data_IF_506436568393
#
_entry.id   IF_506436568393
#
_cell.length_a   1.000
_cell.length_b   1.000
_cell.length_c   1.000
_cell.angle_alpha   90.00
_cell.angle_beta   90.00
_cell.angle_gamma   90.00
#
_symmetry.space_group_name_H-M   'P 1'
#
loop_
_entity.id
_entity.type
_entity.pdbx_description
1 polymer ?
#
# COMPACT_ATOMS: atom_id res chain seq x y z
N UNK A 1 11.93 -7.45 7.67
CA UNK A 1 11.38 -7.81 8.80
C UNK A 1 9.18 -8.66 7.92
N UNK A 2 8.72 -9.24 9.02
CA UNK A 2 7.33 -9.86 8.64
C UNK A 2 6.63 -8.75 9.66
N UNK A 3 5.86 -7.71 8.84
CA UNK A 3 4.68 -6.78 9.50
C UNK A 3 3.88 -7.91 10.43
N UNK A 4 3.57 -8.88 9.91
CA UNK A 4 2.70 -9.76 11.15
C UNK A 4 2.92 -11.02 10.99
N UNK A 5 3.69 -11.38 12.04
CA UNK A 5 4.00 -12.99 12.30
C UNK A 5 3.03 -13.79 12.83
N UNK A 6 1.94 -13.11 13.86
CA UNK A 6 1.18 -14.02 14.46
C UNK A 6 0.26 -14.59 13.65
N UNK A 7 0.05 -13.79 11.95
CA UNK A 7 -1.17 -14.11 11.03
C UNK A 7 -0.56 -14.89 10.51
N UNK A 8 0.96 -14.92 10.23
CA UNK A 8 1.92 -16.10 9.61
C UNK A 8 1.85 -17.53 10.47
N UNK A 9 2.27 -17.12 11.61
CA UNK A 9 1.48 -18.85 12.19
C UNK A 9 0.40 -19.32 12.40
N UNK A 10 -0.27 -18.17 12.61
CA UNK A 10 -1.69 -18.78 12.63
C UNK A 10 -2.14 -19.20 11.08
N UNK A 11 -1.49 -18.68 10.10
CA UNK A 11 -1.76 -19.31 8.62
C UNK A 11 -2.82 -18.73 8.12
N UNK A 12 -3.10 -17.29 8.56
CA UNK A 12 -3.92 -16.40 8.27
C UNK A 12 -3.43 -14.92 8.09
N UNK A 13 -3.98 -14.21 7.43
CA UNK A 13 -4.19 -12.85 6.65
C UNK A 13 -4.01 -11.96 7.43
N UNK A 14 -4.91 -11.96 8.09
CA UNK A 14 -5.39 -11.14 9.30
C UNK A 14 -4.30 -11.15 10.39
N UNK A 15 -4.02 -9.84 11.32
CA UNK A 15 -4.05 -10.44 13.03
C UNK A 15 -4.12 -11.36 13.54
N UNK A 16 -3.94 -11.56 15.03
CA UNK A 16 -4.26 -12.18 15.89
C UNK A 16 -5.27 -11.88 16.69
N UNK A 17 -5.94 -10.52 16.26
CA UNK A 17 -7.26 -10.18 16.31
C UNK A 17 -7.93 -10.18 15.01
N UNK A 18 -7.77 -10.80 14.12
CA UNK A 18 -8.82 -10.62 12.82
C UNK A 18 -8.88 -9.41 12.72
N UNK A 19 -8.22 -8.83 12.57
CA UNK A 19 -7.84 -7.09 11.28
C UNK A 19 -7.04 -7.35 10.01
N UNK A 20 -7.62 -7.01 9.31
CA UNK A 20 -6.79 -6.79 7.73
C UNK A 20 -6.01 -5.74 8.11
N UNK A 21 -4.65 -6.04 8.66
CA UNK A 21 -3.50 -4.56 8.75
C UNK A 21 -3.29 -3.86 7.19
N UNK A 22 -3.86 -4.10 6.11
CA UNK A 22 -3.67 -3.18 5.29
C UNK A 22 -5.08 -2.82 4.46
N UNK A 23 -5.80 -2.19 6.23
CA UNK A 23 -6.96 -1.67 6.17
C UNK A 23 -7.11 -0.79 7.29
N UNK A 24 -6.38 -1.05 8.42
CA UNK A 24 -5.97 -0.10 9.53
C UNK A 24 -5.27 0.78 9.86
N UNK A 25 -4.87 1.26 8.63
CA UNK A 25 -4.13 2.81 8.62
C UNK A 25 -4.86 3.23 8.65
N UNK A 26 -5.02 5.46 8.79
CA UNK A 26 -5.91 5.95 9.08
C UNK A 26 -6.04 6.77 7.21
N UNK A 27 -6.97 6.44 6.49
CA UNK A 27 -7.87 7.07 5.37
C UNK A 27 -8.03 8.40 5.56
N UNK A 28 -7.60 9.24 4.37
CA UNK A 28 -7.48 10.57 4.18
C UNK A 28 -8.70 10.69 3.55
N UNK A 29 -9.21 9.81 2.43
CA UNK A 29 -10.23 9.79 1.60
C UNK A 29 -11.38 10.20 2.40
N UNK A 30 -11.75 9.28 3.23
CA UNK A 30 -12.55 8.92 4.70
C UNK A 30 -12.96 10.12 5.56
N UNK A 31 -11.33 10.57 5.71
CA UNK A 31 -11.11 11.89 7.41
C UNK A 31 -11.13 13.03 6.70
N UNK A 32 -11.04 13.23 4.93
CA UNK A 32 -10.60 14.48 4.81
C UNK A 32 -9.17 15.33 4.88
N UNK A 33 -8.38 14.22 4.60
CA UNK A 33 -6.61 14.43 4.84
C UNK A 33 -6.00 14.30 5.98
N UNK A 34 -6.88 13.87 7.38
CA UNK A 34 -6.53 13.53 8.88
C UNK A 34 -5.85 12.53 8.80
N UNK A 35 -4.29 11.72 8.41
CA UNK A 35 -4.17 10.95 8.80
C UNK A 35 -3.34 10.65 10.55
N UNK A 36 -4.04 11.35 11.19
CA UNK A 36 -3.74 11.25 12.93
C UNK A 36 -3.99 9.65 13.19
N UNK A 37 -3.85 8.90 14.02
CA UNK A 37 -4.22 7.56 14.85
C UNK A 37 -6.03 8.20 15.04
N UNK A 38 -6.82 7.34 14.64
CA UNK A 38 -7.92 7.30 15.10
C UNK A 38 -8.10 6.09 16.76
N UNK A 39 -7.84 5.49 17.13
CA UNK A 39 -7.06 4.69 18.38
C UNK A 39 -7.37 3.51 18.44
N UNK A 40 -7.95 3.07 16.91
CA UNK A 40 -8.78 1.52 16.37
C UNK A 40 -7.06 1.03 15.55
N UNK A 41 -5.76 1.57 15.60
CA UNK A 41 -5.21 0.74 14.78
C UNK A 41 -4.66 -0.37 15.80
N UNK A 42 -4.27 -1.52 15.28
CA UNK A 42 -3.55 -2.79 15.70
C UNK A 42 -1.90 -1.90 16.18
N UNK A 43 -1.40 -2.98 17.31
CA UNK A 43 0.15 -3.02 17.71
C UNK A 43 1.15 -2.62 16.28
N UNK A 44 0.66 -3.26 15.55
CA UNK A 44 1.55 -3.35 13.91
C UNK A 44 1.83 -2.54 13.33
N UNK A 45 0.41 -2.00 12.98
CA UNK A 45 -0.11 -0.49 12.33
C UNK A 45 0.45 0.50 12.98
N UNK A 46 0.23 0.20 14.47
CA UNK A 46 0.94 2.17 15.42
C UNK A 46 2.41 1.52 15.47
N UNK A 47 3.06 0.60 15.76
CA UNK A 47 4.83 0.46 15.41
C UNK A 47 5.21 0.65 14.03
N UNK A 48 4.35 1.02 12.76
CA UNK A 48 4.95 0.70 11.81
C UNK A 48 4.67 2.58 11.00
N UNK A 49 3.57 3.25 11.75
CA UNK A 49 3.50 4.66 11.66
C UNK A 49 4.46 5.29 12.42
N UNK A 50 4.71 4.66 13.96
CA UNK A 50 6.06 5.53 14.29
C UNK A 50 6.97 5.10 13.85
N UNK A 51 7.24 3.94 12.95
CA UNK A 51 8.33 3.89 11.95
C UNK A 51 8.74 4.50 10.95
N UNK A 52 7.73 4.70 10.71
CA UNK A 52 7.61 5.73 9.13
C UNK A 52 7.97 7.37 9.59
N UNK A 53 6.76 7.72 10.77
CA UNK A 53 7.15 8.99 11.57
C UNK A 53 8.70 9.48 12.01
N UNK A 54 9.12 8.24 12.79
CA UNK A 54 10.64 8.34 13.14
C UNK A 54 11.94 8.53 12.02
N UNK A 55 11.72 8.32 11.21
CA UNK A 55 12.53 8.32 10.04
C UNK A 55 12.35 9.82 9.20
N UNK A 56 10.75 9.76 8.86
CA UNK A 56 10.41 11.17 8.74
C UNK A 56 11.07 11.43 7.09
N UNK A 57 11.40 12.71 6.64
CA UNK A 57 11.69 12.88 5.21
C UNK A 57 12.89 11.86 4.79
N UNK A 58 13.81 11.16 6.02
CA UNK A 58 14.53 10.00 5.70
C UNK A 58 14.52 8.92 5.01
N UNK A 59 13.19 8.73 4.93
CA UNK A 59 12.76 7.28 4.70
C UNK A 59 11.98 7.62 3.16
N UNK A 60 13.16 7.36 2.16
CA UNK A 60 12.62 7.90 0.56
C UNK A 60 12.18 6.85 -0.04
N UNK A 61 12.09 5.30 -0.04
CA UNK A 61 11.45 4.46 -0.41
C UNK A 61 11.02 3.19 0.24
N UNK A 62 9.87 2.89 0.41
CA UNK A 62 9.55 1.65 0.73
C UNK A 62 8.69 0.73 -0.34
N UNK A 63 8.81 -0.86 -0.31
CA UNK A 63 7.93 -2.07 -0.59
C UNK A 63 7.46 -2.81 0.03
N UNK A 64 5.95 -3.15 0.04
CA UNK A 64 5.13 -3.86 0.26
C UNK A 64 5.27 -4.95 0.12
N UNK A 65 5.76 -6.33 0.11
CA UNK A 65 5.53 -7.57 -0.83
C UNK A 65 4.16 -8.06 -0.36
N UNK A 66 3.39 -8.49 -0.83
CA UNK A 66 2.15 -8.90 -0.89
C UNK A 66 2.06 -10.46 -1.91
N UNK A 67 1.00 -11.66 -1.44
CA UNK A 67 0.90 -12.89 -1.91
C UNK A 67 -0.54 -13.02 -2.87
N UNK A 68 -1.17 -13.62 -4.17
CA UNK A 68 -2.25 -13.89 -4.39
C UNK A 68 -2.12 -13.08 -5.85
N UNK A 69 -1.37 -12.08 -6.10
CA UNK A 69 -1.24 -12.10 -7.33
C UNK A 69 0.36 -11.68 -7.93
N UNK A 70 0.71 -12.14 -9.30
CA UNK A 70 2.01 -11.09 -9.49
C UNK A 70 2.31 -9.94 -10.09
N UNK A 71 1.75 -8.61 -9.78
CA UNK A 71 2.30 -7.69 -10.14
C UNK A 71 2.89 -6.54 -9.25
N UNK A 72 2.99 -5.33 -10.00
CA UNK A 72 3.15 -4.45 -8.83
C UNK A 72 2.54 -3.05 -8.98
N UNK A 73 2.43 -3.17 -7.93
CA UNK A 73 1.08 -1.93 -7.71
C UNK A 73 1.54 -0.59 -7.33
N UNK A 74 0.89 0.36 -7.42
CA UNK A 74 1.16 2.08 -7.70
C UNK A 74 0.19 2.70 -7.27
N UNK A 75 0.61 4.11 -6.35
CA UNK A 75 -0.44 4.36 -5.75
C UNK A 75 -1.30 5.85 -6.64
N UNK A 76 -2.18 5.67 -6.13
CA UNK A 76 -3.27 5.58 -5.00
C UNK A 76 -3.71 4.10 -5.36
N UNK A 77 -4.06 3.85 -4.08
CA UNK A 77 -4.85 2.22 -4.02
C UNK A 77 -6.59 2.65 -3.73
N UNK A 78 -6.61 3.68 -3.11
CA UNK A 78 -7.94 4.04 -2.70
C UNK A 78 -8.84 5.30 -3.93
N UNK A 79 -9.67 5.28 -4.86
CA UNK A 79 -10.04 6.22 -5.37
C UNK A 79 -10.46 7.57 -4.50
N UNK A 80 -10.57 8.61 -5.08
CA UNK A 80 -10.78 9.99 -4.55
C UNK A 80 -12.51 10.15 -4.10
N UNK A 81 -12.91 9.31 -4.43
CA UNK A 81 -14.87 9.19 -3.26
C UNK A 81 -14.81 8.59 -2.43
N UNK A 82 -13.70 7.36 -1.79
CA UNK A 82 -13.82 6.73 -0.73
C UNK A 82 -15.14 5.29 -1.03
N UNK A 83 -15.49 4.74 -2.43
CA UNK A 83 -16.39 4.16 -2.83
C UNK A 83 -15.33 2.95 -3.35
N UNK A 84 -15.92 1.64 -3.47
CA UNK A 84 -15.35 0.17 -4.44
C UNK A 84 -15.37 0.44 -5.67
N UNK A 85 -15.58 1.64 -6.23
CA UNK A 85 -15.69 1.38 -7.68
C UNK A 85 -13.93 1.66 -8.11
N UNK A 86 -13.82 0.41 -9.27
CA UNK A 86 -12.59 0.36 -9.87
C UNK A 86 -12.28 2.13 -10.64
N UNK A 87 -11.51 2.85 -10.45
CA UNK A 87 -11.32 4.36 -11.01
C UNK A 87 -9.71 4.86 -10.77
N UNK A 88 -9.19 5.00 -11.75
CA UNK A 88 -7.84 5.33 -11.75
C UNK A 88 -7.75 6.79 -10.77
N UNK A 89 -6.99 6.78 -10.10
CA UNK A 89 -6.43 7.91 -9.11
C UNK A 89 -5.12 7.86 -8.97
N UNK A 90 -4.58 8.29 -9.81
CA UNK A 90 -2.95 8.39 -9.73
C UNK A 90 -2.60 9.62 -8.64
N UNK A 91 -1.56 9.11 -8.08
CA UNK A 91 -0.53 9.68 -7.77
C UNK A 91 0.12 11.05 -8.25
N UNK A 92 0.17 12.57 -7.50
CA UNK A 92 1.31 13.55 -7.76
C UNK A 92 2.67 13.10 -8.47
N UNK A 93 3.07 12.20 -8.09
CA UNK A 93 4.28 12.17 -8.90
C UNK A 93 4.38 10.37 -9.39
N UNK A 94 3.03 10.11 -10.04
CA UNK A 94 2.77 8.91 -10.87
C UNK A 94 4.72 8.75 -12.04
N UNK A 95 4.52 9.40 -12.60
CA UNK A 95 5.78 9.46 -13.44
C UNK A 95 7.12 8.74 -12.78
N UNK A 96 7.58 9.19 -11.49
CA UNK A 96 7.99 8.18 -10.93
C UNK A 96 7.99 7.18 -10.31
N UNK A 97 6.62 6.94 -9.65
CA UNK A 97 6.09 5.66 -8.96
C UNK A 97 6.15 4.78 -10.12
N UNK A 98 5.75 4.62 -11.32
CA UNK A 98 5.68 3.98 -12.73
C UNK A 98 7.25 3.29 -13.12
N UNK A 99 8.19 4.57 -13.01
CA UNK A 99 9.45 4.52 -13.57
C UNK A 99 10.21 3.63 -12.20
N UNK A 100 10.08 3.50 -11.25
CA UNK A 100 10.24 2.97 -9.94
C UNK A 100 9.77 1.33 -10.06
N UNK A 101 8.71 1.42 -10.22
CA UNK A 101 7.83 0.02 -10.21
C UNK A 101 8.33 -0.70 -11.82
N UNK A 102 8.43 0.22 -12.83
CA UNK A 102 9.08 -0.80 -13.97
C UNK A 102 10.36 -1.15 -14.03
N UNK A 103 11.36 -0.68 -13.39
CA UNK A 103 12.52 -1.19 -12.86
C UNK A 103 12.63 -2.57 -11.90
N UNK A 104 11.41 -2.81 -11.36
CA UNK A 104 11.34 -3.97 -10.42
C UNK A 104 10.79 -5.03 -11.11
N UNK A 105 9.60 -4.79 -11.86
CA UNK A 105 8.93 -6.10 -13.07
C UNK A 105 10.20 -6.09 -14.22
N UNK A 106 11.20 -5.15 -14.87
CA UNK A 106 12.04 -5.44 -15.70
C UNK A 106 12.86 -6.86 -15.30
N UNK A 107 13.39 -6.58 -14.04
CA UNK A 107 14.05 -7.70 -13.70
C UNK A 107 13.38 -8.97 -13.31
N UNK A 108 11.91 -8.89 -13.78
CA UNK A 108 11.00 -9.79 -13.06
C UNK A 108 10.70 -10.04 -14.17
N UNK A 109 10.69 -11.67 -15.20
CA UNK A 109 10.28 -11.71 -16.60
C UNK A 109 8.79 -12.46 -16.33
N UNK A 110 8.61 -13.01 -15.37
CA UNK A 110 7.35 -13.94 -15.07
C UNK A 110 5.75 -12.67 -14.94
N UNK A 111 6.61 -11.60 -14.02
CA UNK A 111 5.53 -10.61 -13.90
C UNK A 111 5.46 -9.74 -14.73
N UNK A 112 6.73 -8.78 -15.80
CA UNK A 112 6.58 -8.16 -16.93
C UNK A 112 5.96 -9.19 -18.35
N UNK A 113 6.10 -10.26 -17.95
CA UNK A 113 5.12 -10.83 -19.12
C UNK A 113 4.23 -11.23 -18.80
N UNK A 114 2.99 -11.23 -17.36
CA UNK A 114 2.02 -11.76 -17.10
C UNK A 114 0.60 -11.51 -17.54
N UNK A 115 0.14 -12.58 -18.40
CA UNK A 115 -1.36 -11.95 -19.19
C UNK A 115 -2.28 -10.94 -18.41
N UNK A 116 -2.31 -11.62 -17.25
CA UNK A 116 -3.53 -10.94 -16.13
C UNK A 116 -3.26 -9.69 -16.17
N UNK A 117 -1.85 -9.15 -15.86
CA UNK A 117 -1.18 -7.83 -15.72
C UNK A 117 -0.34 -7.11 -16.69
N UNK A 118 -0.33 -6.92 -18.01
CA UNK A 118 0.28 -6.50 -19.17
C UNK A 118 1.11 -5.77 -18.82
N UNK A 119 2.29 -5.94 -19.11
CA UNK A 119 3.63 -5.04 -18.24
C UNK A 119 3.68 -4.76 -16.95
N UNK A 120 3.41 -5.74 -16.20
CA UNK A 120 3.51 -6.04 -15.15
C UNK A 120 3.58 -4.88 -13.62
N UNK A 121 2.46 -3.80 -14.28
CA UNK A 121 2.86 -3.03 -13.11
C UNK A 121 0.82 -2.51 -13.19
N UNK A 122 0.54 -1.93 -12.31
CA UNK A 122 -0.89 -1.78 -12.04
C UNK A 122 -1.10 -0.21 -11.01
N UNK A 123 -1.94 0.30 -11.88
CA UNK A 123 -2.88 1.44 -10.79
C UNK A 123 -3.71 0.88 -9.73
N UNK A 124 -3.50 1.20 -8.43
CA UNK A 124 -3.71 0.11 -7.35
C UNK A 124 -5.65 0.68 -7.15
N UNK A 125 -6.01 1.66 -7.18
CA UNK A 125 -7.44 1.92 -7.00
C UNK A 125 -8.41 1.44 -8.87
N UNK A 126 -7.31 1.96 -10.05
CA UNK A 126 -8.40 0.95 -11.07
C UNK A 126 -8.39 -0.86 -10.95
N UNK A 127 -7.22 -1.29 -10.13
CA UNK A 127 -7.08 -2.77 -9.92
C UNK A 127 -8.69 -3.04 -8.97
N UNK A 128 -8.46 -3.20 -7.42
CA UNK A 128 -8.96 -2.99 -6.42
C UNK A 128 -8.74 -1.69 -5.50
N UNK A 129 -9.86 -0.73 -5.37
CA UNK A 129 -9.72 0.08 -4.67
C UNK A 129 -9.86 -0.34 -3.00
N UNK A 130 -8.75 0.05 -2.36
CA UNK A 130 -8.42 -0.42 -0.90
C UNK A 130 -8.15 1.40 0.31
N UNK A 131 -8.31 1.22 1.18
CA UNK A 131 -8.77 2.12 2.11
C UNK A 131 -8.19 1.89 3.14
N UNK A 132 -7.35 2.58 3.84
CA UNK A 132 -6.36 2.50 5.12
C UNK A 132 -5.18 1.40 4.77
N UNK A 133 -4.34 1.54 3.65
CA UNK A 133 -3.34 0.71 3.39
C UNK A 133 -2.04 1.58 3.78
N UNK A 134 -1.06 1.26 3.89
CA UNK A 134 0.32 1.32 4.47
C UNK A 134 0.53 2.09 3.12
N UNK A 135 0.78 1.62 2.26
CA UNK A 135 1.10 2.42 0.81
C UNK A 135 1.13 3.98 0.63
N UNK A 136 -0.58 4.14 0.65
CA UNK A 136 -1.23 5.30 0.59
C UNK A 136 -0.60 6.18 1.71
N UNK A 137 -0.49 5.95 3.03
CA UNK A 137 -0.40 6.68 4.27
C UNK A 137 1.14 7.11 4.16
N UNK A 138 1.69 5.87 3.78
CA UNK A 138 2.89 6.47 3.60
C UNK A 138 3.65 7.41 2.52
N UNK A 139 3.12 7.26 1.44
CA UNK A 139 3.12 8.49 0.53
C UNK A 139 2.79 9.87 1.18
N UNK A 140 1.58 9.60 1.74
CA UNK A 140 0.69 11.20 1.93
C UNK A 140 1.68 11.87 3.37
N UNK A 141 2.13 10.70 3.92
CA UNK A 141 2.24 11.39 4.80
C UNK A 141 4.25 12.70 4.76
N UNK A 142 4.91 11.56 3.97
CA UNK A 142 6.53 11.97 4.27
C UNK A 142 7.07 11.72 2.51
N UNK A 143 6.03 11.62 1.88
CA UNK A 143 6.31 11.69 -0.08
C UNK A 143 7.24 10.27 -0.10
N UNK A 144 6.99 8.91 0.89
CA UNK A 144 7.59 7.56 0.61
C UNK A 144 7.16 7.27 -0.87
N UNK A 145 8.38 6.80 -1.37
CA UNK A 145 7.64 5.77 -2.67
C UNK A 145 7.82 4.42 -3.18
#
# INVERSE_FOLDING_TARGET
FAMNPDGFDLHQRENANQVDLNRNFPDPVKRQGDLSRTGREEKETVALMDFVALLGNSLVGATTLHEGALVNIVPFDGNRHGTPRKEAHPAPDEKLLNYLARRFVDEQPAMANNPEFPGGVKQGSDWYPLYGGIQDYAYLLHSVY
#
